data_IF_143894948881
#
_entry.id   IF_143894948881
#
_cell.length_a   1.000
_cell.length_b   1.000
_cell.length_c   1.000
_cell.angle_alpha   90.00
_cell.angle_beta   90.00
_cell.angle_gamma   90.00
#
_symmetry.space_group_name_H-M   'P 1'
#
loop_
_entity.id
_entity.type
_entity.pdbx_description
1 polymer ?
#
# COMPACT_ATOMS: atom_id res chain seq x y z
N UNK A 1 18.11 -38.46 4.24
CA UNK A 1 17.99 -37.48 3.11
C UNK A 1 16.93 -36.21 3.25
N UNK A 2 17.73 -35.34 3.29
CA UNK A 2 16.57 -34.10 3.12
C UNK A 2 15.86 -33.62 2.17
N UNK A 3 14.30 -33.17 2.23
CA UNK A 3 13.28 -33.01 1.53
C UNK A 3 13.48 -31.99 0.79
N UNK A 4 13.67 -31.71 -0.46
CA UNK A 4 13.49 -30.59 -1.27
C UNK A 4 12.28 -29.88 -0.84
N UNK A 5 12.22 -28.79 -0.86
CA UNK A 5 11.27 -27.82 -1.01
C UNK A 5 10.73 -28.09 -2.21
N UNK A 6 9.06 -27.77 -2.46
CA UNK A 6 8.71 -27.65 -3.45
C UNK A 6 8.81 -26.45 -4.28
N UNK A 7 8.83 -25.95 -5.67
CA UNK A 7 9.20 -25.24 -6.43
C UNK A 7 8.21 -24.45 -6.13
N UNK A 8 8.30 -23.31 -6.87
CA UNK A 8 7.40 -22.18 -6.37
C UNK A 8 5.89 -22.32 -7.17
N UNK A 9 5.69 -22.91 -8.71
CA UNK A 9 4.60 -23.22 -9.16
C UNK A 9 3.84 -24.31 -8.52
N UNK A 10 4.27 -25.01 -7.63
CA UNK A 10 3.61 -25.99 -7.01
C UNK A 10 3.09 -25.50 -5.64
N UNK A 11 2.85 -24.01 -5.56
CA UNK A 11 2.59 -23.58 -4.17
C UNK A 11 1.42 -23.11 -4.73
N UNK A 12 0.55 -23.12 -3.57
CA UNK A 12 -0.84 -22.41 -3.91
C UNK A 12 -0.90 -20.89 -3.68
N UNK A 13 -2.01 -20.34 -4.47
CA UNK A 13 -1.69 -18.87 -4.63
C UNK A 13 -2.39 -18.29 -3.45
N UNK A 14 -1.39 -17.45 -2.52
CA UNK A 14 -1.75 -16.55 -1.95
C UNK A 14 -2.82 -16.10 -1.27
N UNK A 15 -3.04 -16.69 -0.31
CA UNK A 15 -4.50 -16.24 0.22
C UNK A 15 -4.86 -14.26 0.10
N UNK A 16 -5.64 -14.06 -0.94
CA UNK A 16 -6.16 -12.62 -0.75
C UNK A 16 -5.82 -12.28 0.00
N UNK A 17 -5.03 -11.24 0.56
CA UNK A 17 -5.47 -9.99 1.82
C UNK A 17 -7.09 -9.20 0.99
N UNK A 18 -7.43 -9.38 2.42
CA UNK A 18 -8.59 -8.75 1.93
C UNK A 18 -9.11 -7.12 1.78
N UNK A 19 -9.60 -7.49 0.32
CA UNK A 19 -9.41 -5.81 -0.21
C UNK A 19 -7.83 -4.95 -0.38
N UNK A 20 -8.13 -4.58 -1.48
CA UNK A 20 -6.74 -3.26 -1.67
C UNK A 20 -7.09 -2.37 -0.76
N UNK A 21 -5.83 -1.84 -0.63
CA UNK A 21 -5.98 -0.42 0.22
C UNK A 21 -6.80 0.28 0.10
N UNK A 22 -8.22 0.84 0.93
CA UNK A 22 -8.96 1.52 0.55
C UNK A 22 -8.27 2.98 1.09
N UNK A 23 -8.52 3.93 0.56
CA UNK A 23 -8.30 5.20 0.84
C UNK A 23 -9.43 6.25 1.80
N UNK A 24 -8.85 6.55 2.91
CA UNK A 24 -9.98 7.00 3.89
C UNK A 24 -11.03 8.36 2.63
N UNK A 25 -12.19 8.91 3.58
CA UNK A 25 -12.24 9.93 2.80
C UNK A 25 -11.61 11.52 2.60
N UNK A 26 -10.80 11.36 3.85
CA UNK A 26 -10.01 12.31 3.56
C UNK A 26 -8.79 12.69 2.84
N UNK A 27 -8.44 11.43 2.76
CA UNK A 27 -7.07 11.18 1.81
C UNK A 27 -7.99 11.14 -0.06
N UNK A 28 -8.94 11.07 0.28
CA UNK A 28 -10.11 11.00 -1.64
C UNK A 28 -9.93 12.32 -1.56
N UNK A 29 -10.37 13.15 -0.74
CA UNK A 29 -10.29 14.60 -0.61
C UNK A 29 -8.86 15.47 -1.50
N UNK A 30 -7.49 14.92 -0.66
CA UNK A 30 -6.60 15.54 -1.03
C UNK A 30 -5.62 14.87 -2.21
N UNK A 31 -6.39 13.62 -2.96
CA UNK A 31 -5.67 13.05 -3.99
C UNK A 31 -6.85 13.68 -5.25
N UNK A 32 -7.36 14.21 -4.85
CA UNK A 32 -8.68 15.47 -5.83
C UNK A 32 -8.25 16.32 -6.25
N UNK A 33 -7.32 16.97 -4.82
CA UNK A 33 -7.49 18.65 -4.76
C UNK A 33 -5.82 18.44 -5.45
N UNK A 34 -4.64 17.58 -5.31
CA UNK A 34 -3.63 17.52 -6.29
C UNK A 34 -3.85 16.96 -7.75
N UNK A 35 -4.97 16.50 -7.83
CA UNK A 35 -5.15 16.08 -9.68
C UNK A 35 -5.64 16.99 -10.07
N UNK A 36 -6.46 18.23 -9.47
CA UNK A 36 -6.87 19.54 -9.84
C UNK A 36 -5.53 20.29 -10.27
N UNK A 37 -4.93 20.59 -9.19
CA UNK A 37 -3.57 21.26 -9.55
C UNK A 37 -2.65 20.97 -10.43
N UNK A 38 -2.52 20.15 -10.90
CA UNK A 38 -1.96 19.51 -11.72
C UNK A 38 -2.61 19.00 -13.30
N UNK A 39 -3.87 19.66 -13.40
CA UNK A 39 -4.54 19.42 -14.64
C UNK A 39 -4.73 18.15 -14.98
N UNK A 40 -4.64 17.30 -13.76
CA UNK A 40 -4.78 15.83 -14.26
C UNK A 40 -6.50 15.09 -14.14
N UNK A 41 -7.44 14.20 -14.59
CA UNK A 41 -8.56 13.64 -14.25
C UNK A 41 -8.50 13.09 -13.45
N UNK A 42 -9.54 13.55 -12.58
CA UNK A 42 -9.56 12.39 -11.29
C UNK A 42 -11.46 11.43 -11.38
N UNK A 43 -10.98 10.36 -11.02
CA UNK A 43 -10.24 9.58 -10.99
C UNK A 43 -8.94 8.85 -11.49
N UNK A 44 -7.57 9.03 -10.38
CA UNK A 44 -6.35 8.26 -11.23
C UNK A 44 -5.77 7.45 -10.11
N UNK A 45 -5.22 6.72 -10.50
CA UNK A 45 -4.04 5.64 -10.13
C UNK A 45 -3.15 7.11 -9.09
N UNK A 46 -2.39 7.59 -9.63
CA UNK A 46 -1.04 8.42 -9.49
C UNK A 46 -1.47 9.03 -8.59
N UNK A 47 -2.51 10.10 -7.97
CA UNK A 47 -2.45 11.12 -7.19
C UNK A 47 -2.94 10.03 -6.16
N UNK A 48 -3.96 9.29 -6.06
CA UNK A 48 -4.05 7.59 -5.69
C UNK A 48 -3.05 7.44 -4.44
N UNK A 49 -1.88 6.69 -5.06
CA UNK A 49 -0.99 6.24 -4.84
C UNK A 49 0.21 7.15 -4.18
N UNK A 50 0.14 8.48 -4.14
CA UNK A 50 0.69 9.34 -3.63
C UNK A 50 0.41 9.65 -2.21
N UNK A 51 -0.98 9.99 -2.29
CA UNK A 51 -1.93 9.97 -1.02
C UNK A 51 -1.19 8.69 0.00
N UNK A 52 -1.60 7.43 -0.17
CA UNK A 52 -1.85 6.45 0.43
C UNK A 52 0.08 6.10 0.41
N UNK A 53 0.86 6.17 -0.14
CA UNK A 53 2.12 6.40 0.21
C UNK A 53 2.82 7.63 1.48
N UNK A 54 1.89 8.53 1.10
CA UNK A 54 2.38 9.40 1.95
C UNK A 54 2.02 9.05 3.36
N UNK A 55 0.34 8.78 3.29
CA UNK A 55 0.10 8.20 4.68
C UNK A 55 0.52 7.12 5.41
N UNK A 56 1.21 6.04 4.30
CA UNK A 56 1.91 4.63 5.20
C UNK A 56 3.28 5.91 5.68
N UNK A 57 4.01 6.68 5.06
CA UNK A 57 5.67 7.30 5.68
C UNK A 57 4.89 7.94 6.88
N UNK A 58 3.73 9.10 7.00
CA UNK A 58 3.43 9.23 8.31
C UNK A 58 3.05 8.48 9.51
N UNK A 59 2.39 6.84 8.89
CA UNK A 59 2.18 5.84 9.80
C UNK A 59 3.75 5.07 10.50
N UNK A 60 4.32 5.31 9.44
CA UNK A 60 5.97 4.78 9.29
C UNK A 60 6.83 5.99 11.19
N UNK A 61 6.23 6.99 10.49
CA UNK A 61 7.04 8.05 11.72
C UNK A 61 6.07 8.23 13.02
N UNK A 62 4.83 7.70 13.11
CA UNK A 62 3.81 7.54 14.60
C UNK A 62 4.24 6.74 15.01
N UNK A 63 4.68 5.28 13.86
CA UNK A 63 5.25 4.36 14.88
C UNK A 63 6.43 3.76 14.75
N UNK A 64 7.34 4.36 15.84
CA UNK A 64 8.72 4.49 15.48
C UNK A 64 8.84 2.77 15.66
N UNK A 65 10.47 2.61 15.11
CA UNK A 65 10.97 1.01 15.09
C UNK A 65 10.95 0.49 16.41
N UNK A 66 9.81 -0.64 16.11
CA UNK A 66 10.25 -1.65 16.91
C UNK A 66 11.59 -2.11 17.00
N UNK A 67 12.35 -1.65 17.36
CA UNK A 67 14.15 -2.30 17.53
C UNK A 67 13.46 -3.64 18.49
N UNK A 68 13.13 -4.93 18.25
CA UNK A 68 13.15 -5.84 19.19
C UNK A 68 13.92 -7.32 17.97
N UNK A 69 14.97 -6.92 17.67
CA UNK A 69 15.63 -8.62 17.69
C UNK A 69 16.55 -8.62 18.32
N UNK A 70 16.56 -9.48 19.23
CA UNK A 70 17.17 -10.36 20.31
C UNK A 70 16.75 -11.81 19.98
#
# INVERSE_FOLDING_TARGET
MAARKPGPWRRPAPKRREGGQKLTPEQVQEARARAFAAGRRYPNLVDNMYVAAKAKREGATAEGPSDEAE
#
